data_IF_033910354867
#
_entry.id   IF_033910354867
#
_cell.length_a   1.000
_cell.length_b   1.000
_cell.length_c   1.000
_cell.angle_alpha   90.00
_cell.angle_beta   90.00
_cell.angle_gamma   90.00
#
_symmetry.space_group_name_H-M   'P 1'
#
loop_
_entity.id
_entity.type
_entity.pdbx_description
1 polymer ?
#
# COMPACT_ATOMS: atom_id res chain seq x y z
N UNK A 1 18.08 -13.99 20.47
CA UNK A 1 17.94 -14.06 18.71
C UNK A 1 19.16 -13.10 18.61
N UNK A 2 20.13 -13.77 17.65
CA UNK A 2 21.27 -12.74 17.04
C UNK A 2 21.15 -10.95 17.09
N UNK A 3 21.66 -10.31 17.07
CA UNK A 3 20.92 -8.82 16.50
C UNK A 3 21.30 -8.92 14.71
N UNK A 4 20.54 -9.91 13.93
CA UNK A 4 20.99 -9.71 12.30
C UNK A 4 20.75 -8.02 12.21
N UNK A 5 21.95 -8.10 10.95
CA UNK A 5 21.56 -6.50 10.29
C UNK A 5 20.17 -6.30 9.48
N UNK A 6 19.46 -7.75 9.21
CA UNK A 6 18.15 -7.25 8.75
C UNK A 6 17.24 -6.95 9.34
N UNK A 7 16.70 -5.83 9.14
CA UNK A 7 15.70 -5.42 10.20
C UNK A 7 14.20 -6.02 9.40
N UNK A 8 13.70 -6.21 10.79
CA UNK A 8 11.98 -6.31 10.70
C UNK A 8 11.11 -6.04 9.64
N UNK A 9 10.76 -7.03 8.51
CA UNK A 9 9.85 -6.83 7.53
C UNK A 9 8.48 -7.58 7.59
N UNK A 10 7.63 -7.94 6.18
CA UNK A 10 6.50 -8.45 6.24
C UNK A 10 5.38 -7.74 7.08
N UNK A 11 5.55 -6.63 7.49
CA UNK A 11 4.11 -6.08 7.89
C UNK A 11 2.95 -5.82 7.72
N UNK A 12 2.90 -6.08 6.90
CA UNK A 12 2.10 -5.11 5.30
C UNK A 12 0.45 -5.40 5.98
N UNK A 13 0.24 -5.98 6.98
CA UNK A 13 -0.96 -6.47 7.45
C UNK A 13 -1.45 -4.68 8.41
N UNK A 14 -0.61 -4.29 8.57
CA UNK A 14 -0.41 -2.98 9.67
C UNK A 14 -0.73 -1.84 8.82
N UNK A 15 -0.24 -1.87 7.46
CA UNK A 15 -0.11 -0.64 6.81
C UNK A 15 -1.59 -0.38 6.66
N UNK A 16 -2.09 0.73 6.64
CA UNK A 16 -3.65 1.17 6.38
C UNK A 16 -3.55 1.66 4.96
N UNK A 17 -2.38 1.63 4.34
CA UNK A 17 -2.25 1.84 2.72
C UNK A 17 -3.06 0.31 1.97
N UNK A 18 -2.19 -0.61 2.68
CA UNK A 18 -2.84 -1.96 2.41
C UNK A 18 -4.08 -2.22 3.13
N UNK A 19 -4.91 -1.67 4.15
CA UNK A 19 -6.27 -2.32 4.30
C UNK A 19 -6.91 -1.61 3.46
N UNK A 20 -6.90 -0.36 3.13
CA UNK A 20 -7.29 0.30 2.21
C UNK A 20 -7.20 -0.24 0.62
N UNK A 21 -6.66 -0.99 0.26
CA UNK A 21 -6.19 -1.27 -1.12
C UNK A 21 -6.95 -2.90 -0.85
N UNK A 22 -6.80 -3.45 0.10
CA UNK A 22 -7.93 -4.71 0.35
C UNK A 22 -9.08 -4.01 0.07
N UNK A 23 -9.65 -3.47 0.64
CA UNK A 23 -11.20 -2.90 0.82
C UNK A 23 -11.15 -2.36 -1.00
N UNK A 24 -10.41 -1.78 -1.43
CA UNK A 24 -10.76 -1.20 -2.70
C UNK A 24 -10.89 -2.78 -3.64
N UNK A 25 -10.29 -3.56 -3.62
CA UNK A 25 -10.44 -5.18 -4.39
C UNK A 25 -11.43 -5.61 -4.13
N UNK A 26 -11.85 -5.71 -2.54
CA UNK A 26 -13.40 -6.75 -2.88
C UNK A 26 -14.23 -5.83 -3.35
N UNK A 27 -14.37 -4.56 -3.37
CA UNK A 27 -15.61 -3.31 -3.66
C UNK A 27 -15.56 -3.37 -5.25
N UNK A 28 -14.02 -3.63 -5.52
CA UNK A 28 -14.03 -3.35 -6.89
C UNK A 28 -14.83 -5.15 -7.50
N UNK A 29 -14.65 -5.98 -7.51
CA UNK A 29 -15.06 -7.16 -7.25
C UNK A 29 -16.56 -7.56 -7.69
N UNK A 30 -16.99 -6.78 -6.38
CA UNK A 30 -18.44 -6.63 -5.96
C UNK A 30 -18.80 -5.68 -6.84
N UNK A 31 -18.52 -4.66 -7.18
CA UNK A 31 -18.78 -3.84 -8.71
C UNK A 31 -18.99 -3.94 -10.05
N UNK A 32 -17.73 -4.57 -10.35
CA UNK A 32 -17.94 -5.44 -11.20
C UNK A 32 -18.68 -6.57 -11.62
N UNK A 33 -19.33 -7.60 -10.83
CA UNK A 33 -19.70 -8.34 -10.71
C UNK A 33 -21.12 -7.64 -11.11
N UNK A 34 -21.32 -6.59 -10.72
CA UNK A 34 -22.37 -6.30 -10.45
C UNK A 34 -23.24 -5.19 -11.67
N UNK A 35 -21.93 -4.16 -12.13
CA UNK A 35 -22.57 -3.39 -13.08
C UNK A 35 -21.68 -3.17 -14.08
N UNK A 36 -20.69 -4.37 -14.51
CA UNK A 36 -19.68 -4.27 -15.74
C UNK A 36 -20.13 -5.54 -16.31
N UNK A 37 -20.37 -5.61 -17.37
CA UNK A 37 -20.65 -6.57 -18.38
C UNK A 37 -19.45 -7.72 -18.12
N UNK A 38 -19.97 -8.86 -18.16
CA UNK A 38 -19.23 -10.57 -17.81
C UNK A 38 -18.37 -10.56 -18.82
N UNK A 39 -18.53 -10.24 -20.14
CA UNK A 39 -17.57 -10.43 -20.90
C UNK A 39 -16.79 -9.42 -21.17
N UNK A 40 -17.09 -7.94 -20.48
CA UNK A 40 -16.34 -6.69 -21.29
C UNK A 40 -15.36 -7.10 -20.47
N UNK A 41 -13.95 -6.90 -21.42
CA UNK A 41 -12.49 -6.68 -21.11
C UNK A 41 -12.33 -5.57 -19.99
N UNK A 42 -13.02 -4.68 -19.47
CA UNK A 42 -12.68 -3.92 -18.60
C UNK A 42 -12.92 -4.21 -17.82
N UNK A 43 -13.72 -5.29 -17.52
CA UNK A 43 -14.02 -6.32 -15.93
C UNK A 43 -12.53 -6.69 -15.52
N UNK A 44 -12.10 -7.24 -16.24
CA UNK A 44 -10.74 -8.06 -15.70
C UNK A 44 -9.77 -6.69 -15.91
N UNK A 45 -9.90 -6.00 -16.41
CA UNK A 45 -8.60 -4.58 -16.72
C UNK A 45 -8.87 -3.99 -14.80
N UNK A 46 -9.86 -3.60 -14.43
CA UNK A 46 -10.32 -3.27 -13.36
C UNK A 46 -9.99 -3.92 -11.69
N UNK A 47 -10.61 -5.15 -11.88
CA UNK A 47 -10.17 -6.45 -10.87
C UNK A 47 -8.67 -7.07 -11.01
N UNK A 48 -7.97 -6.77 -12.15
CA UNK A 48 -6.20 -6.75 -11.85
C UNK A 48 -5.73 -5.35 -11.58
N UNK A 49 -6.21 -4.53 -11.81
CA UNK A 49 -5.09 -3.15 -10.92
C UNK A 49 -5.35 -3.20 -9.95
N UNK A 50 -6.87 -3.34 -9.23
CA UNK A 50 -7.48 -3.76 -7.83
C UNK A 50 -6.23 -4.35 -7.04
N UNK A 51 -6.49 -5.75 -7.62
CA UNK A 51 -5.30 -6.97 -7.32
C UNK A 51 -3.95 -6.35 -7.86
N UNK A 52 -3.03 -5.94 -8.25
CA UNK A 52 -1.85 -5.28 -8.47
C UNK A 52 -1.83 -4.19 -7.28
N UNK A 53 -2.59 -3.64 -7.18
CA UNK A 53 -2.32 -2.09 -6.18
C UNK A 53 -2.35 -2.87 -5.16
N UNK A 54 -2.74 -4.00 -4.30
CA UNK A 54 -2.71 -4.57 -2.95
C UNK A 54 -1.46 -5.32 -3.24
N UNK A 55 -0.92 -6.19 -4.25
CA UNK A 55 0.21 -7.56 -3.97
C UNK A 55 1.33 -6.36 -3.74
N UNK A 56 1.17 -5.80 -4.86
CA UNK A 56 2.66 -4.78 -4.94
C UNK A 56 2.86 -3.91 -2.84
N UNK A 57 2.11 -3.73 -2.63
CA UNK A 57 2.01 -2.97 -1.19
C UNK A 57 2.78 -4.76 -0.25
N UNK A 58 2.33 -5.76 -0.60
CA UNK A 58 2.57 -6.96 0.34
C UNK A 58 3.91 -7.66 -0.14
N UNK A 59 4.32 -7.43 -1.23
CA UNK A 59 5.91 -7.61 -1.89
C UNK A 59 6.88 -6.50 -1.61
N UNK A 60 5.78 -5.12 -1.34
CA UNK A 60 7.47 -4.52 -1.15
C UNK A 60 7.70 -4.80 0.53
N UNK A 61 6.51 -4.51 1.15
CA UNK A 61 6.12 -5.19 2.98
C UNK A 61 7.68 -5.83 3.12
N UNK A 62 7.71 -7.01 2.26
CA UNK A 62 8.22 -7.98 2.53
C UNK A 62 9.83 -8.03 1.53
N UNK A 63 10.16 -7.19 1.07
CA UNK A 63 11.49 -6.65 0.33
C UNK A 63 12.06 -5.86 0.98
N UNK A 64 11.41 -5.08 2.18
CA UNK A 64 11.71 -4.01 2.63
C UNK A 64 12.72 -4.31 3.37
N UNK A 65 12.95 -5.73 4.44
CA UNK A 65 14.29 -5.94 4.62
C UNK A 65 15.91 -6.06 3.80
N UNK A 66 15.33 -6.43 2.87
CA UNK A 66 16.69 -6.95 1.68
C UNK A 66 16.60 -6.09 1.26
N UNK A 67 15.70 -5.15 0.34
CA UNK A 67 15.91 -3.79 -0.68
C UNK A 67 14.80 -2.83 0.02
N UNK A 68 15.36 -1.74 -0.05
CA UNK A 68 14.66 -0.75 0.17
C UNK A 68 14.28 -0.21 -1.08
N UNK A 69 15.31 -0.10 -1.95
CA UNK A 69 15.03 0.40 -3.33
C UNK A 69 14.06 -0.62 -3.99
N UNK A 70 13.47 -1.52 -4.01
CA UNK A 70 12.62 -2.43 -3.96
C UNK A 70 11.00 -2.08 -3.10
N UNK A 71 11.82 -2.24 -1.92
CA UNK A 71 10.21 -1.61 -1.26
C UNK A 71 9.83 0.02 -1.91
N UNK A 72 10.50 1.21 -2.04
CA UNK A 72 10.16 2.06 -2.91
C UNK A 72 9.72 1.44 -4.28
N UNK A 73 10.11 1.02 -4.86
CA UNK A 73 9.66 0.66 -6.52
C UNK A 73 8.06 -0.42 -6.36
N UNK A 74 7.97 -1.04 -5.30
CA UNK A 74 6.53 -1.93 -5.32
C UNK A 74 5.66 -1.19 -4.97
N UNK A 75 5.92 0.21 -3.92
CA UNK A 75 5.41 1.05 -3.73
C UNK A 75 4.70 1.93 -4.50
N UNK A 76 5.74 2.04 -5.48
CA UNK A 76 5.47 3.27 -6.74
C UNK A 76 4.39 2.44 -7.96
N UNK A 77 4.27 1.21 -7.76
CA UNK A 77 3.92 0.26 -8.96
C UNK A 77 2.37 0.18 -8.11
N UNK A 78 2.40 -0.40 -6.68
CA UNK A 78 1.05 -0.27 -6.01
C UNK A 78 0.06 1.27 -6.60
N UNK A 79 0.75 2.21 -6.09
CA UNK A 79 0.10 3.75 -6.62
C UNK A 79 -0.40 3.87 -7.56
N UNK A 80 0.45 3.33 -9.04
CA UNK A 80 0.23 3.60 -10.05
C UNK A 80 -0.76 2.77 -10.61
N UNK A 81 -1.48 1.58 -10.19
CA UNK A 81 -2.15 0.53 -10.11
C UNK A 81 -3.37 1.09 -9.91
N UNK A 82 -3.53 1.93 -8.58
CA UNK A 82 -4.88 2.25 -8.21
C UNK A 82 -4.89 3.48 -8.75
N UNK A 83 -4.44 4.19 -9.45
CA UNK A 83 -4.52 5.36 -10.40
C UNK A 83 -5.28 5.04 -11.86
N UNK A 84 -4.51 3.59 -12.20
CA UNK A 84 -5.35 3.14 -13.55
C UNK A 84 -6.97 2.75 -13.31
N UNK A 85 -6.86 2.38 -11.87
CA UNK A 85 -8.37 1.91 -11.22
C UNK A 85 -8.70 2.69 -11.39
N UNK A 86 -8.59 4.11 -10.66
CA UNK A 86 -9.45 5.14 -10.57
C UNK A 86 -9.90 5.67 -12.07
N UNK A 87 -8.97 5.71 -13.17
CA UNK A 87 -9.92 6.24 -14.47
C UNK A 87 -10.44 5.73 -15.22
N UNK A 88 -10.13 3.73 -14.79
CA UNK A 88 -11.25 3.37 -15.12
C UNK A 88 -12.71 3.58 -14.30
N UNK A 89 -13.19 4.14 -13.05
CA UNK A 89 -13.91 4.17 -12.69
C UNK A 89 -14.66 5.47 -13.14
N UNK A 90 -13.96 6.38 -13.15
CA UNK A 90 -13.72 7.72 -14.01
C UNK A 90 -14.59 7.89 -15.58
N UNK A 91 -14.08 6.58 -16.16
CA UNK A 91 -14.76 6.31 -17.27
C UNK A 91 -16.43 5.56 -17.28
N UNK A 92 -16.55 4.67 -16.69
CA UNK A 92 -17.45 3.84 -15.72
C UNK A 92 -18.72 4.91 -15.96
N UNK A 93 -18.54 6.21 -14.95
CA UNK A 93 -19.66 7.24 -15.02
C UNK A 93 -19.54 8.49 -15.65
N UNK A 94 -18.13 8.39 -16.69
CA UNK A 94 -18.39 9.60 -18.11
C UNK A 94 -19.04 8.37 -19.27
N UNK A 95 -19.33 7.28 -18.95
CA UNK A 95 -20.03 6.73 -20.28
C UNK A 95 -21.56 6.32 -20.28
N UNK A 96 -21.64 6.26 -18.39
CA UNK A 96 -23.11 6.12 -17.91
C UNK A 96 -23.95 7.15 -17.93
N UNK A 97 -23.03 8.51 -17.93
CA UNK A 97 -23.47 9.85 -17.86
C UNK A 97 -24.10 10.35 -16.52
N UNK A 98 -22.91 9.41 -15.09
CA UNK A 98 -22.92 9.83 -14.19
C UNK A 98 -21.85 10.77 -13.50
N UNK A 99 -22.20 11.80 -12.44
CA UNK A 99 -21.16 13.02 -11.59
C UNK A 99 -20.35 11.78 -10.72
N UNK A 100 -18.80 12.23 -10.80
CA UNK A 100 -17.98 12.22 -9.49
C UNK A 100 -18.44 13.54 -9.05
N UNK A 101 -18.87 12.77 -7.06
CA UNK A 101 -18.76 13.72 -6.20
C UNK A 101 -18.02 14.77 -6.16
N UNK A 102 -18.22 15.95 -6.19
CA UNK A 102 -17.32 16.74 -5.50
C UNK A 102 -16.70 17.02 -3.78
N UNK A 103 -16.01 17.49 -3.93
CA UNK A 103 -15.21 17.86 -2.40
C UNK A 103 -16.57 18.18 -1.59
N UNK A 104 -17.69 18.84 -1.37
CA UNK A 104 -18.78 19.20 -0.85
C UNK A 104 -20.02 18.37 -0.66
N UNK A 105 -19.85 17.34 -2.00
CA UNK A 105 -21.19 16.10 -1.65
C UNK A 105 -21.28 15.90 -0.34
N UNK A 106 -22.85 15.45 0.08
CA UNK A 106 -22.59 14.91 1.78
C UNK A 106 -22.08 13.80 1.74
N UNK A 107 -21.91 12.94 0.38
CA UNK A 107 -21.61 11.31 0.84
C UNK A 107 -20.10 11.52 0.71
N UNK A 108 -19.40 11.82 -0.36
CA UNK A 108 -18.00 12.45 0.12
C UNK A 108 -17.83 13.20 1.09
N UNK A 109 -18.20 13.77 1.90
CA UNK A 109 -18.13 14.53 3.56
C UNK A 109 -18.51 13.20 4.52
N UNK A 110 -19.17 12.26 4.50
CA UNK A 110 -19.56 11.19 5.36
C UNK A 110 -18.46 10.10 5.41
N UNK A 111 -18.30 10.08 3.54
CA UNK A 111 -16.87 9.10 3.44
C UNK A 111 -15.21 9.62 4.11
N UNK A 112 -15.29 10.86 4.01
CA UNK A 112 -14.28 11.22 4.48
C UNK A 112 -13.96 11.06 6.59
N UNK A 113 -15.55 11.06 6.91
CA UNK A 113 -15.74 11.04 8.15
C UNK A 113 -15.52 9.42 8.68
N UNK A 114 -16.07 8.75 7.69
CA UNK A 114 -15.57 7.27 7.90
C UNK A 114 -14.44 6.75 8.01
N UNK A 115 -13.62 7.46 6.81
CA UNK A 115 -11.82 7.23 6.79
C UNK A 115 -11.43 7.60 8.45
N UNK A 116 -12.08 8.41 8.77
CA UNK A 116 -10.99 9.18 9.85
C UNK A 116 -11.69 8.31 11.24
N UNK A 117 -12.45 7.11 11.58
CA UNK A 117 -12.76 7.12 12.14
C UNK A 117 -11.62 5.68 13.24
N UNK A 118 -10.29 5.61 12.27
CA UNK A 118 -9.88 4.72 12.39
C UNK A 118 -10.23 3.09 11.87
N UNK A 119 -9.42 2.02 12.27
CA UNK A 119 -9.66 0.46 11.42
C UNK A 119 -10.89 0.33 10.79
N UNK A 120 -11.42 0.87 9.69
CA UNK A 120 -12.65 0.87 9.19
C UNK A 120 -12.38 -0.27 8.21
N UNK A 121 -12.99 -1.37 8.14
CA UNK A 121 -12.92 -2.39 7.00
C UNK A 121 -13.93 -2.48 6.19
N UNK A 122 -13.97 -3.27 5.44
CA UNK A 122 -15.30 -3.18 4.70
C UNK A 122 -16.71 -3.21 5.08
N UNK A 123 -17.15 -3.54 5.48
CA UNK A 123 -18.16 -3.29 6.57
C UNK A 123 -18.55 -1.73 7.18
N UNK A 124 -17.56 -1.10 7.25
CA UNK A 124 -17.74 -0.10 7.21
C UNK A 124 -18.17 1.12 6.29
N UNK A 125 -17.86 1.07 4.90
CA UNK A 125 -18.48 1.40 3.96
C UNK A 125 -19.43 0.77 3.03
N UNK A 126 -19.67 -0.59 3.62
CA UNK A 126 -20.73 -1.77 3.01
C UNK A 126 -21.82 -1.24 2.38
N UNK A 127 -22.55 -0.74 3.29
CA UNK A 127 -23.81 0.81 2.81
C UNK A 127 -23.61 1.27 1.41
N UNK A 128 -22.54 1.67 1.25
CA UNK A 128 -21.89 2.63 -0.23
C UNK A 128 -21.61 1.86 -1.15
N UNK A 129 -20.71 0.50 -0.67
CA UNK A 129 -20.04 0.12 -1.79
C UNK A 129 -21.56 -1.11 -2.47
N UNK A 130 -22.32 -1.61 -1.57
CA UNK A 130 -23.13 -2.22 -1.90
C UNK A 130 -24.64 -1.77 -2.33
N UNK A 131 -24.29 -0.70 -2.55
CA UNK A 131 -25.62 0.33 -2.65
C UNK A 131 -26.37 0.03 -3.76
N UNK A 132 -27.64 0.16 -4.32
CA UNK A 132 -28.29 -0.35 -5.67
C UNK A 132 -27.54 0.22 -6.89
N UNK A 133 -27.46 1.65 -6.67
CA UNK A 133 -27.38 2.70 -7.61
C UNK A 133 -26.31 2.68 -8.05
N UNK A 134 -25.30 2.56 -9.28
CA UNK A 134 -24.13 2.55 -9.34
C UNK A 134 -23.53 3.81 -9.50
N UNK A 135 -23.84 4.80 -9.49
CA UNK A 135 -23.26 5.97 -8.79
C UNK A 135 -22.86 6.11 -7.55
N UNK A 136 -23.44 5.94 -6.74
CA UNK A 136 -23.06 5.70 -4.82
C UNK A 136 -21.91 4.56 -5.29
N UNK A 137 -22.15 3.56 -5.81
CA UNK A 137 -21.24 2.48 -5.33
C UNK A 137 -19.95 3.05 -5.92
N UNK A 138 -20.12 3.57 -7.93
CA UNK A 138 -18.30 4.03 -8.06
C UNK A 138 -17.79 5.07 -7.46
N UNK A 139 -18.61 5.91 -6.61
CA UNK A 139 -18.33 7.41 -6.32
C UNK A 139 -17.55 6.94 -4.63
N UNK A 140 -18.25 5.67 -3.84
CA UNK A 140 -17.28 5.70 -2.62
C UNK A 140 -16.48 4.64 -2.99
N UNK A 141 -15.77 3.75 -3.99
CA UNK A 141 -14.75 2.89 -4.08
C UNK A 141 -14.27 4.16 -4.61
N UNK A 142 -13.60 4.58 -5.40
CA UNK A 142 -13.33 6.36 -6.07
C UNK A 142 -13.03 6.91 -4.83
N UNK A 143 -13.67 7.42 -3.53
CA UNK A 143 -13.57 8.14 -2.72
C UNK A 143 -12.44 7.03 -1.83
N UNK A 144 -12.47 5.77 -1.82
CA UNK A 144 -11.44 4.83 -0.86
C UNK A 144 -10.01 5.08 -1.61
N UNK A 145 -10.47 4.81 -3.22
CA UNK A 145 -8.90 4.81 -4.27
C UNK A 145 -7.95 5.69 -3.61
N UNK A 146 -8.78 7.00 -3.61
CA UNK A 146 -8.21 8.13 -3.49
C UNK A 146 -7.72 8.30 -1.93
N UNK A 147 -7.84 7.95 -0.65
CA UNK A 147 -7.50 7.62 0.22
C UNK A 147 -6.12 6.40 0.42
N UNK A 148 -6.30 5.35 -0.48
CA UNK A 148 -5.16 4.75 -0.58
C UNK A 148 -4.39 4.87 -1.58
N UNK A 149 -4.58 6.10 -1.90
CA UNK A 149 -3.49 6.62 -3.41
C UNK A 149 -2.98 7.80 -2.14
N UNK A 150 -3.07 8.45 -1.67
CA UNK A 150 -2.75 9.75 -0.01
C UNK A 150 -1.92 8.82 0.48
N UNK A 151 -2.42 7.34 1.31
CA UNK A 151 -1.81 6.72 2.17
C UNK A 151 -0.25 6.26 1.20
N UNK A 152 -0.29 6.03 -0.02
CA UNK A 152 0.76 5.31 -0.66
C UNK A 152 1.68 6.57 -0.89
N UNK A 153 1.52 7.51 -1.41
CA UNK A 153 2.07 9.07 -1.91
C UNK A 153 2.96 9.12 -0.41
N UNK A 154 2.26 9.26 0.43
CA UNK A 154 2.66 9.59 2.31
C UNK A 154 4.21 8.60 2.33
N UNK A 155 3.58 7.11 1.91
CA UNK A 155 4.84 6.01 2.57
C UNK A 155 6.10 6.29 1.21
N UNK A 156 5.82 6.46 -0.02
CA UNK A 156 6.86 6.81 -0.82
C UNK A 156 7.71 7.86 -0.42
N UNK A 157 6.80 9.04 0.16
CA UNK A 157 8.30 9.66 0.92
C UNK A 157 8.71 9.74 1.97
N UNK A 158 8.03 8.95 3.16
CA UNK A 158 8.71 8.43 4.07
C UNK A 158 10.14 7.08 3.51
N UNK A 159 9.87 6.32 2.54
CA UNK A 159 10.78 5.40 2.27
C UNK A 159 12.29 6.27 1.36
N UNK A 160 11.71 6.79 0.73
CA UNK A 160 12.57 7.94 0.38
C UNK A 160 13.29 8.75 1.07
N UNK A 161 13.08 9.62 2.34
CA UNK A 161 13.67 9.95 3.56
C UNK A 161 14.47 9.00 4.28
N UNK A 162 14.06 7.83 4.19
CA UNK A 162 14.66 6.73 5.42
C UNK A 162 15.99 6.22 4.27
N UNK A 163 15.66 6.07 3.64
CA UNK A 163 16.59 5.75 2.18
C UNK A 163 17.99 6.64 2.02
N UNK A 164 17.81 7.99 2.32
CA UNK A 164 19.06 8.91 2.02
C UNK A 164 19.54 8.94 3.52
N UNK A 165 18.94 8.92 4.40
CA UNK A 165 19.14 8.70 5.75
C UNK A 165 19.73 8.10 6.44
N UNK A 166 19.65 6.71 6.18
CA UNK A 166 19.89 5.63 6.45
C UNK A 166 20.70 4.56 5.67
N UNK A 167 20.96 4.79 4.16
CA UNK A 167 21.12 3.53 3.48
C UNK A 167 20.47 2.57 2.82
N UNK A 168 20.90 1.58 2.01
CA UNK A 168 20.11 0.44 2.11
C UNK A 168 21.27 -0.76 3.04
N UNK A 169 20.95 -2.00 2.47
CA UNK A 169 21.11 -3.27 3.09
C UNK A 169 22.64 -3.12 2.82
N UNK A 170 23.59 -2.82 1.72
CA UNK A 170 24.76 -2.90 1.93
C UNK A 170 25.77 -2.05 2.60
N UNK A 171 24.96 -0.72 2.94
CA UNK A 171 25.52 -0.14 3.79
C UNK A 171 25.54 -0.58 5.25
N UNK A 172 24.12 -1.14 5.65
CA UNK A 172 24.32 -1.80 6.97
C UNK A 172 24.95 -3.16 7.14
N UNK A 173 25.22 -4.00 5.92
CA UNK A 173 26.20 -5.57 6.22
C UNK A 173 27.80 -4.66 6.07
N UNK A 174 28.42 -3.66 5.46
CA UNK A 174 29.60 -2.71 5.73
C UNK A 174 29.75 -2.23 7.51
N UNK A 175 28.75 -1.58 7.70
CA UNK A 175 28.59 -1.02 9.43
C UNK A 175 29.18 -2.17 10.24
N UNK A 176 27.78 -3.47 9.61
CA UNK A 176 27.83 -4.90 10.65
C UNK A 176 29.08 -5.18 10.62
N UNK A 177 30.13 -5.31 9.44
CA UNK A 177 31.22 -6.28 9.57
C UNK A 177 32.39 -5.36 10.34
N UNK A 178 32.34 -4.05 9.80
CA UNK A 178 33.13 -2.71 10.43
C UNK A 178 33.02 -2.80 11.86
N UNK A 179 31.98 -3.13 12.59
CA UNK A 179 31.76 -3.40 14.04
C UNK A 179 31.83 -4.39 14.38
N UNK A 180 32.14 -5.35 13.88
CA UNK A 180 32.62 -7.06 14.50
C UNK A 180 34.31 -7.13 14.48
N UNK A 181 34.88 -6.31 13.33
CA UNK A 181 36.23 -6.21 13.47
C UNK A 181 36.51 -5.56 14.48
N UNK A 182 36.16 -3.89 14.81
CA UNK A 182 36.74 -3.43 16.39
C UNK A 182 36.46 -4.22 17.16
N UNK A 183 35.62 -5.22 17.39
CA UNK A 183 34.87 -5.54 18.97
C UNK A 183 36.42 -7.09 18.86
N UNK A 184 36.99 -7.59 17.64
CA UNK A 184 37.72 -8.64 17.65
C UNK A 184 39.06 -7.83 17.67
N UNK A 185 39.36 -6.62 17.30
CA UNK A 185 40.44 -5.86 17.77
C UNK A 185 40.33 -5.62 19.28
N UNK A 186 39.41 -5.14 20.05
CA UNK A 186 39.36 -4.92 21.03
C UNK A 186 39.16 -6.00 22.06
N UNK A 187 39.41 -7.20 22.12
CA UNK A 187 39.67 -8.10 22.91
C UNK A 187 41.52 -8.47 22.85
N UNK A 188 41.68 -8.09 23.73
CA UNK A 188 43.28 -8.56 24.18
C UNK A 188 43.85 -9.87 24.42
N UNK A 189 44.83 -10.13 23.98
CA UNK A 189 45.26 -12.37 24.02
C UNK A 189 45.19 -12.03 25.19
N UNK A 190 43.97 -12.43 26.34
CA UNK A 190 44.41 -13.02 27.55
C UNK A 190 45.61 -14.28 27.07
N UNK A 191 46.32 -14.96 26.77
CA UNK A 191 46.90 -16.07 26.69
C UNK A 191 48.39 -16.01 26.48
N UNK A 192 49.24 -14.67 27.04
CA UNK A 192 50.48 -14.76 27.27
C UNK A 192 51.02 -14.45 28.22
N UNK A 193 51.80 -15.37 29.27
CA UNK A 193 52.31 -15.40 30.63
C UNK A 193 51.87 -15.21 32.13
N UNK A 194 51.23 -16.67 32.40
CA UNK A 194 51.98 -16.33 34.13
C UNK A 194 53.40 -17.61 33.93
N UNK A 195 54.02 -17.89 35.06
CA UNK A 195 55.44 -18.63 35.00
C UNK A 195 55.08 -20.01 35.23
#
# INVERSE_FOLDING_TARGET
MADGFIPPHGGYANLLSYRKAEIVYDATVYFCDRFVGRRDRTRDQMIQAARSGKQNIIEGSQASGLSKQMEIKLTSVARASLEELLADYRDFLRTHRLDEWDADHPYAQRLRRLNRLGDGSYETFRKGIEHPDPAICANVIIGLIKVATYLLDRQIRRLEKDFVNAGGLRERMTAARLAARAKQRRKPTDALDSP
#
